data_IF_187487715832
#
_entry.id   IF_187487715832
#
_cell.length_a   1.000
_cell.length_b   1.000
_cell.length_c   1.000
_cell.angle_alpha   90.00
_cell.angle_beta   90.00
_cell.angle_gamma   90.00
#
_symmetry.space_group_name_H-M   'P 1'
#
loop_
_entity.id
_entity.type
_entity.pdbx_description
1 polymer ?
#
# COMPACT_ATOMS: atom_id res chain seq x y z
N UNK A 1 -3.42 -1.03 -3.67
CA UNK A 1 -2.84 -0.40 -2.52
C UNK A 1 -1.24 -0.33 -3.20
N UNK A 2 -1.54 0.22 -4.29
CA UNK A 2 0.21 1.67 -4.11
C UNK A 2 -0.29 2.84 -3.19
N UNK A 3 -1.26 3.23 -2.40
CA UNK A 3 -1.68 4.25 -1.92
C UNK A 3 -2.23 3.81 -0.71
N UNK A 4 -1.80 4.18 0.39
CA UNK A 4 -2.48 3.91 1.91
C UNK A 4 -3.25 5.14 2.07
N UNK A 5 -4.16 5.05 2.41
CA UNK A 5 -5.07 6.02 3.31
C UNK A 5 -5.48 6.16 4.40
N UNK A 6 -5.15 6.83 5.10
CA UNK A 6 -4.67 6.49 7.00
C UNK A 6 -4.71 8.18 7.84
N UNK A 7 -5.26 7.65 8.85
CA UNK A 7 -4.88 9.31 9.85
C UNK A 7 -4.56 8.72 11.33
N UNK A 8 -3.81 9.34 11.65
CA UNK A 8 -3.15 9.70 13.14
C UNK A 8 -3.60 10.24 13.66
N UNK A 9 -4.65 10.13 14.88
CA UNK A 9 -5.62 10.71 15.87
C UNK A 9 -4.59 11.07 17.05
N UNK A 10 -4.30 12.30 17.06
CA UNK A 10 -3.46 12.91 18.33
C UNK A 10 -2.43 12.51 18.47
N UNK A 11 -1.73 12.09 17.72
CA UNK A 11 -0.02 11.54 17.30
C UNK A 11 -0.15 10.11 17.83
N UNK A 12 -1.22 9.58 18.41
CA UNK A 12 -1.23 8.32 19.53
C UNK A 12 -1.35 7.25 18.50
N UNK A 13 -2.65 7.04 17.73
CA UNK A 13 -3.72 6.16 17.08
C UNK A 13 -3.59 6.58 15.95
N UNK A 14 -3.06 5.14 14.90
CA UNK A 14 -2.88 5.07 13.45
C UNK A 14 -4.78 4.18 13.23
N UNK A 15 -5.31 5.00 12.34
CA UNK A 15 -5.99 4.34 12.09
C UNK A 15 -6.26 4.20 10.08
N UNK A 16 -6.53 3.50 9.22
CA UNK A 16 -6.88 2.98 8.20
C UNK A 16 -8.30 3.62 7.76
N UNK A 17 -8.12 4.88 7.26
CA UNK A 17 -9.54 5.24 6.25
C UNK A 17 -9.87 4.46 5.55
N UNK A 18 -9.22 3.97 4.73
CA UNK A 18 -9.78 2.95 3.93
C UNK A 18 -9.08 1.80 3.31
N UNK A 19 -10.02 0.33 3.35
CA UNK A 19 -9.61 -0.31 3.47
C UNK A 19 -10.38 -1.39 2.22
N UNK A 20 -9.74 -1.35 0.92
CA UNK A 20 -10.24 -2.12 0.11
C UNK A 20 -10.23 -3.27 0.18
N UNK A 21 -11.70 -3.93 -0.45
CA UNK A 21 -11.99 -5.70 0.07
C UNK A 21 -10.67 -6.54 -0.71
N UNK A 22 -10.33 -6.28 -1.96
CA UNK A 22 -9.76 -6.74 -2.84
C UNK A 22 -8.77 -5.67 -2.84
N UNK A 23 -6.70 -6.16 -3.42
CA UNK A 23 -6.03 -5.68 -3.58
C UNK A 23 -5.07 -5.91 -5.01
N UNK A 24 -5.89 -5.38 -6.04
CA UNK A 24 -6.38 -4.67 -7.51
C UNK A 24 -4.72 -4.84 -7.78
N UNK A 25 -4.08 -5.99 -9.32
CA UNK A 25 -2.55 -5.82 -9.43
C UNK A 25 -1.87 -4.78 -9.63
N UNK A 26 -0.09 -4.35 -8.95
CA UNK A 26 0.13 -2.82 -8.89
C UNK A 26 -0.04 -2.85 -10.58
N UNK A 27 0.31 -3.37 -11.72
CA UNK A 27 0.25 -3.50 -13.17
C UNK A 27 -1.09 -2.19 -13.68
N UNK A 28 -2.18 -2.68 -12.92
CA UNK A 28 -3.25 -1.86 -13.21
C UNK A 28 -3.66 -0.17 -13.12
N UNK A 29 -2.82 -0.19 -12.20
CA UNK A 29 -1.86 1.01 -11.62
C UNK A 29 -0.88 1.88 -12.52
N UNK A 30 -0.04 0.74 -12.59
CA UNK A 30 1.51 1.33 -13.25
C UNK A 30 1.56 1.86 -14.90
N UNK A 31 0.89 0.65 -15.18
CA UNK A 31 0.55 0.65 -17.04
C UNK A 31 0.12 1.43 -17.37
N UNK A 32 -0.60 2.47 -17.16
CA UNK A 32 -1.44 3.92 -18.15
C UNK A 32 -0.20 5.15 -17.56
N UNK A 33 0.76 4.86 -16.61
CA UNK A 33 1.18 5.72 -16.25
C UNK A 33 2.46 6.13 -17.03
N UNK A 34 3.33 7.05 -18.06
CA UNK A 34 4.21 7.09 -18.81
C UNK A 34 5.71 6.79 -18.08
N UNK A 35 5.30 7.42 -17.09
CA UNK A 35 7.23 7.34 -15.96
C UNK A 35 7.33 5.70 -15.55
N UNK A 36 6.46 5.27 -15.55
CA UNK A 36 6.44 3.82 -15.13
C UNK A 36 7.34 2.51 -16.70
N UNK A 37 6.93 3.48 -17.68
CA UNK A 37 7.11 3.02 -18.75
C UNK A 37 8.66 1.72 -19.24
N UNK A 38 9.68 2.23 -18.26
CA UNK A 38 11.13 1.72 -17.70
C UNK A 38 10.88 0.19 -16.90
N UNK A 39 10.19 -0.09 -16.63
CA UNK A 39 10.24 -1.17 -15.51
C UNK A 39 9.81 -2.53 -16.06
N UNK A 40 10.50 -3.53 -15.89
CA UNK A 40 10.73 -4.62 -16.32
C UNK A 40 9.39 -5.61 -15.41
N UNK A 41 8.89 -6.26 -16.37
CA UNK A 41 8.26 -7.76 -15.67
C UNK A 41 8.50 -8.01 -14.21
N UNK A 42 10.05 -8.11 -14.18
CA UNK A 42 11.20 -8.38 -12.77
C UNK A 42 10.44 -7.44 -11.30
N UNK A 43 10.68 -6.32 -11.92
CA UNK A 43 10.96 -4.87 -11.20
C UNK A 43 8.88 -4.33 -10.83
N UNK A 44 8.22 -5.10 -11.71
CA UNK A 44 6.49 -5.03 -11.43
C UNK A 44 6.43 -6.09 -10.08
N UNK A 45 7.08 -6.89 -10.16
CA UNK A 45 6.86 -8.21 -9.26
C UNK A 45 6.96 -7.95 -8.01
N UNK A 46 8.36 -7.19 -7.95
CA UNK A 46 8.96 -7.17 -6.47
C UNK A 46 8.07 -5.88 -5.87
N UNK A 47 7.56 -4.56 -7.00
CA UNK A 47 6.87 -3.36 -6.53
C UNK A 47 5.34 -4.28 -5.64
N UNK A 48 4.97 -5.52 -6.81
CA UNK A 48 3.65 -6.20 -6.23
C UNK A 48 3.79 -6.57 -4.93
N UNK A 49 5.11 -7.27 -4.78
CA UNK A 49 5.05 -8.18 -3.57
C UNK A 49 5.62 -7.28 -2.14
N UNK A 50 6.41 -5.97 -2.42
CA UNK A 50 6.26 -4.61 -1.69
C UNK A 50 4.79 -4.35 -1.26
N UNK A 51 4.00 -3.77 -2.26
CA UNK A 51 2.56 -3.00 -1.82
C UNK A 51 1.71 -4.20 -1.12
N UNK A 52 1.93 -5.79 -1.23
CA UNK A 52 1.24 -6.52 -0.14
C UNK A 52 1.65 -6.73 0.73
N UNK A 53 3.12 -6.84 1.12
CA UNK A 53 3.98 -6.63 2.73
C UNK A 53 3.84 -5.43 3.13
N UNK A 54 3.66 -4.05 2.45
CA UNK A 54 3.19 -2.88 3.49
C UNK A 54 2.36 -2.89 3.42
N UNK A 55 0.91 -3.84 2.85
CA UNK A 55 -0.61 -3.58 3.05
C UNK A 55 -1.07 -4.66 4.25
N UNK A 56 -0.32 -5.90 3.95
CA UNK A 56 -0.39 -6.16 5.53
C UNK A 56 0.26 -6.12 6.91
N UNK A 57 1.36 -5.11 6.49
CA UNK A 57 1.83 -4.29 8.18
C UNK A 57 0.62 -3.50 8.64
N UNK A 58 0.16 -2.36 7.63
CA UNK A 58 -0.61 -1.36 7.97
C UNK A 58 -1.88 -2.00 8.10
N UNK A 59 -2.59 -3.30 7.82
CA UNK A 59 -3.69 -3.56 8.60
C UNK A 59 -3.44 -4.11 10.12
N UNK A 60 -1.96 -4.72 10.32
CA UNK A 60 -1.53 -5.17 11.65
C UNK A 60 -1.53 -4.09 12.66
N UNK A 61 -1.13 -2.84 12.01
CA UNK A 61 -0.79 -1.69 12.75
C UNK A 61 -2.16 -0.76 13.17
N UNK A 62 -3.11 -0.91 12.02
CA UNK A 62 -4.70 -0.89 12.22
C UNK A 62 -5.00 -1.12 13.24
N UNK A 63 -5.11 -2.48 13.42
CA UNK A 63 -5.76 -3.44 14.34
C UNK A 63 -4.71 -3.19 16.07
N UNK A 64 -4.18 -2.76 16.05
CA UNK A 64 -3.12 -2.16 17.20
C UNK A 64 -3.08 -0.72 17.40
N UNK A 65 -3.80 -0.23 16.54
CA UNK A 65 -3.56 1.23 16.78
C UNK A 65 -2.48 2.06 17.01
N UNK A 66 -1.28 1.32 17.02
CA UNK A 66 -0.06 1.64 16.88
C UNK A 66 0.66 2.53 15.77
N UNK A 67 1.09 3.66 15.89
CA UNK A 67 2.04 4.40 14.62
C UNK A 67 3.40 3.50 14.38
N UNK A 68 3.39 3.07 13.21
CA UNK A 68 3.93 2.58 12.95
C UNK A 68 4.60 3.28 11.66
N UNK A 69 5.25 3.99 12.15
CA UNK A 69 5.87 4.98 10.88
C UNK A 69 7.82 5.12 11.08
#
# INVERSE_FOLDING_TARGET
GMWALYEILDGEKFRLTYKPKELKPVTEYLKPQGRFRHLTEEEIAEIQEMATRNWQKLLKADERGEVII
#
